data_IF_505793515704
#
_entry.id   IF_505793515704
#
_cell.length_a   1.000
_cell.length_b   1.000
_cell.length_c   1.000
_cell.angle_alpha   90.00
_cell.angle_beta   90.00
_cell.angle_gamma   90.00
#
_symmetry.space_group_name_H-M   'P 1'
#
loop_
_entity.id
_entity.type
_entity.pdbx_description
1 polymer ?
#
# COMPACT_ATOMS: atom_id res chain seq x y z
N UNK A 1 14.30 -45.57 -22.67
CA UNK A 1 13.77 -44.22 -21.35
C UNK A 1 13.59 -44.94 -20.06
N UNK A 2 14.29 -44.42 -18.68
CA UNK A 2 13.76 -44.97 -17.60
C UNK A 2 12.62 -43.86 -17.17
N UNK A 3 11.58 -44.66 -16.54
CA UNK A 3 10.83 -43.82 -15.68
C UNK A 3 11.28 -42.96 -14.63
N UNK A 4 11.02 -41.82 -13.91
CA UNK A 4 10.92 -41.15 -12.97
C UNK A 4 10.08 -42.13 -11.95
N UNK A 5 11.00 -41.87 -10.60
CA UNK A 5 10.61 -43.32 -9.40
C UNK A 5 9.60 -42.49 -8.49
N UNK A 6 9.31 -41.60 -8.66
CA UNK A 6 7.45 -40.70 -8.05
C UNK A 6 7.15 -39.91 -9.88
N UNK A 7 6.52 -40.64 -9.72
CA UNK A 7 5.69 -39.70 -11.25
C UNK A 7 4.74 -38.73 -11.16
N UNK A 8 4.22 -38.84 -9.99
CA UNK A 8 3.32 -38.14 -9.04
C UNK A 8 3.39 -37.55 -7.79
N UNK A 9 4.80 -36.97 -7.54
CA UNK A 9 5.58 -36.21 -6.54
C UNK A 9 5.34 -34.81 -6.84
N UNK A 10 3.94 -34.41 -7.55
CA UNK A 10 3.50 -32.80 -7.90
C UNK A 10 3.06 -32.32 -6.68
N UNK A 11 4.08 -32.07 -5.48
CA UNK A 11 3.49 -31.35 -4.45
C UNK A 11 3.12 -29.68 -5.29
N UNK A 12 1.98 -29.68 -5.04
CA UNK A 12 1.61 -28.35 -5.26
C UNK A 12 2.65 -26.85 -4.54
N UNK A 13 3.07 -26.32 -5.78
CA UNK A 13 3.91 -25.31 -4.94
C UNK A 13 3.15 -24.13 -3.73
N UNK A 14 3.93 -24.24 -2.53
CA UNK A 14 3.04 -23.51 -2.02
C UNK A 14 3.41 -21.96 -2.00
N UNK A 15 2.95 -21.35 -2.86
CA UNK A 15 2.52 -19.98 -3.01
C UNK A 15 2.58 -18.87 -1.47
N UNK A 16 3.77 -18.90 -0.98
CA UNK A 16 3.18 -17.99 0.23
C UNK A 16 2.98 -16.04 -0.28
N UNK A 17 2.02 -16.13 -0.22
CA UNK A 17 1.02 -14.70 -0.83
C UNK A 17 1.57 -14.15 0.70
N UNK A 18 2.60 -13.38 0.25
CA UNK A 18 3.18 -12.17 1.24
C UNK A 18 1.83 -11.61 1.71
N UNK A 19 1.74 -11.54 3.11
CA UNK A 19 0.72 -10.29 4.02
C UNK A 19 0.90 -8.79 3.35
N UNK A 20 -0.02 -8.44 3.02
CA UNK A 20 -0.02 -6.92 2.64
C UNK A 20 0.21 -5.99 3.83
N UNK A 21 1.26 -5.61 3.28
CA UNK A 21 2.32 -4.53 4.44
C UNK A 21 1.26 -2.75 4.71
N UNK A 22 0.85 -2.63 5.79
CA UNK A 22 0.10 -1.31 6.28
C UNK A 22 0.99 -0.22 6.50
N UNK A 23 0.81 1.09 6.65
CA UNK A 23 1.37 2.06 6.76
C UNK A 23 0.67 2.78 7.53
N UNK A 24 1.00 2.58 9.08
CA UNK A 24 -0.21 3.91 10.11
C UNK A 24 0.70 5.04 10.25
N UNK A 25 -0.46 5.76 9.79
CA UNK A 25 -0.55 7.34 9.78
C UNK A 25 -1.71 7.87 10.67
N UNK A 26 -0.99 7.83 12.37
CA UNK A 26 -2.17 8.53 13.22
C UNK A 26 -2.71 7.17 13.65
N UNK A 27 -4.19 7.71 13.49
CA UNK A 27 -5.67 6.33 13.26
C UNK A 27 -5.53 6.10 12.19
N UNK A 28 -5.23 6.23 11.13
CA UNK A 28 -5.76 5.65 10.04
C UNK A 28 -4.33 5.25 9.43
N UNK A 29 -4.80 3.30 9.10
CA UNK A 29 -3.70 2.58 8.42
C UNK A 29 -4.17 2.08 7.09
N UNK A 30 -3.75 2.48 5.70
CA UNK A 30 -3.83 1.93 4.59
C UNK A 30 -2.49 1.26 3.96
N UNK A 31 -2.87 0.61 3.06
CA UNK A 31 -1.97 -0.75 2.01
C UNK A 31 -0.74 0.03 1.63
N UNK A 32 0.40 -0.03 1.55
CA UNK A 32 1.82 0.00 1.36
C UNK A 32 1.98 0.12 0.06
N UNK A 33 0.79 -0.15 -0.65
CA UNK A 33 0.79 -0.17 -2.26
C UNK A 33 0.13 1.11 -3.04
N UNK A 34 -0.43 1.48 -2.15
CA UNK A 34 -1.37 2.84 -2.25
C UNK A 34 -0.30 4.48 -2.21
N UNK A 35 0.92 3.78 -1.39
CA UNK A 35 1.94 5.01 -1.35
C UNK A 35 2.12 5.59 -2.85
N UNK A 36 2.56 4.69 -3.99
CA UNK A 36 3.11 5.33 -5.05
C UNK A 36 1.71 5.99 -6.20
N UNK A 37 0.44 5.97 -5.51
CA UNK A 37 -0.49 6.66 -5.55
C UNK A 37 -1.16 8.16 -5.24
N UNK A 38 0.15 8.52 -4.33
CA UNK A 38 0.18 9.78 -3.59
C UNK A 38 -0.04 10.70 -4.49
N UNK A 39 -0.81 11.44 -5.19
CA UNK A 39 -0.35 12.74 -5.63
C UNK A 39 0.46 13.98 -4.92
N UNK A 40 -0.66 14.49 -3.62
CA UNK A 40 -0.63 15.48 -3.45
C UNK A 40 -0.54 15.63 -2.02
N UNK A 41 0.14 16.15 -1.15
CA UNK A 41 -0.27 16.04 0.44
C UNK A 41 -0.13 17.92 0.91
N UNK A 42 -1.04 18.11 1.84
CA UNK A 42 -1.12 19.48 2.14
C UNK A 42 -1.45 19.57 3.69
N UNK A 43 -0.89 20.37 4.31
CA UNK A 43 -1.60 20.54 6.01
C UNK A 43 -2.72 21.76 5.75
N UNK A 44 -3.71 21.14 6.50
CA UNK A 44 -5.12 22.08 6.43
C UNK A 44 -5.27 22.60 7.55
N UNK A 45 -4.55 22.15 8.93
CA UNK A 45 -4.92 22.49 10.09
C UNK A 45 -3.20 22.04 10.90
N UNK A 46 -2.64 22.79 12.41
CA UNK A 46 -1.39 22.29 12.69
C UNK A 46 -1.01 20.98 13.07
N UNK A 47 -2.08 20.50 13.32
CA UNK A 47 -2.35 18.94 13.68
C UNK A 47 -2.72 18.00 12.45
N UNK A 48 -2.89 18.47 11.55
CA UNK A 48 -4.08 17.92 10.43
C UNK A 48 -3.75 18.30 8.54
N UNK A 49 -3.64 16.71 7.97
CA UNK A 49 -3.08 16.83 6.94
C UNK A 49 -3.89 15.74 6.08
N UNK A 50 -4.31 16.38 4.72
CA UNK A 50 -4.67 15.79 3.99
C UNK A 50 -4.16 15.21 2.52
N UNK A 51 -4.00 13.81 2.36
CA UNK A 51 -3.55 13.06 1.77
C UNK A 51 -4.43 12.59 0.31
N UNK A 52 -3.65 12.97 -0.63
CA UNK A 52 -4.60 13.17 -2.06
C UNK A 52 -4.49 11.68 -2.97
N UNK A 53 -5.25 10.53 -3.21
CA UNK A 53 -4.54 9.81 -3.70
C UNK A 53 -5.10 10.10 -5.32
N UNK A 54 -4.00 9.48 -6.31
CA UNK A 54 -4.95 9.43 -7.77
C UNK A 54 -4.29 8.34 -7.92
N UNK A 55 -5.84 6.90 -7.77
CA UNK A 55 -5.65 5.78 -8.31
C UNK A 55 -6.22 5.30 -9.64
N UNK A 56 -5.24 4.98 -10.52
CA UNK A 56 -5.72 4.46 -11.75
C UNK A 56 -6.77 3.67 -11.99
N UNK A 57 -7.85 3.71 -12.53
CA UNK A 57 -8.81 3.03 -13.13
C UNK A 57 -8.38 2.67 -14.81
N UNK A 58 -9.23 1.54 -15.39
CA UNK A 58 -8.71 1.19 -16.75
C UNK A 58 -8.96 2.27 -17.64
N UNK A 59 -9.54 3.45 -17.60
CA UNK A 59 -9.35 4.39 -18.46
C UNK A 59 -9.33 6.09 -17.60
N UNK A 60 -9.74 6.03 -16.16
CA UNK A 60 -9.38 7.00 -15.69
C UNK A 60 -8.71 7.26 -14.40
N UNK A 61 -9.12 8.32 -13.86
CA UNK A 61 -8.06 7.91 -12.41
C UNK A 61 -9.86 8.08 -10.96
N UNK A 62 -9.40 7.79 -10.12
CA UNK A 62 -9.82 7.42 -8.98
C UNK A 62 -9.25 8.87 -7.80
N UNK A 63 -9.74 9.48 -7.74
CA UNK A 63 -9.57 10.61 -6.66
C UNK A 63 -9.66 10.61 -5.49
N UNK A 64 -8.82 10.21 -4.54
CA UNK A 64 -9.68 9.96 -2.90
C UNK A 64 -8.87 10.98 -2.02
N UNK A 65 -9.41 11.64 -0.86
CA UNK A 65 -8.50 12.30 -0.28
C UNK A 65 -9.11 11.44 1.42
N UNK A 66 -7.67 11.78 1.94
CA UNK A 66 -7.75 10.96 3.44
C UNK A 66 -7.34 12.11 4.30
N UNK A 67 -7.82 11.87 5.65
CA UNK A 67 -7.52 13.46 6.51
C UNK A 67 -7.20 12.76 7.69
N UNK A 68 -5.62 12.88 7.94
CA UNK A 68 -5.07 12.42 9.36
C UNK A 68 -4.48 12.88 10.21
N UNK A 69 -4.72 13.26 11.25
CA UNK A 69 -4.75 14.02 12.06
C UNK A 69 -3.22 13.81 12.76
N UNK A 70 -2.43 14.22 11.69
CA UNK A 70 -0.65 13.86 12.02
C UNK A 70 -0.42 15.42 11.28
N UNK A 71 0.75 16.39 11.80
CA UNK A 71 1.42 17.20 11.30
C UNK A 71 2.24 16.51 9.86
N UNK A 72 2.52 17.83 8.61
CA UNK A 72 2.65 17.11 7.32
C UNK A 72 4.29 16.63 7.63
N UNK A 73 5.24 17.54 8.28
CA UNK A 73 6.76 16.72 8.72
C UNK A 73 6.38 15.49 9.20
N UNK A 74 5.59 14.86 10.42
CA UNK A 74 5.88 13.54 10.61
C UNK A 74 5.06 12.82 9.51
N UNK A 75 3.97 12.75 9.01
CA UNK A 75 3.56 11.54 7.63
C UNK A 75 4.62 11.58 6.73
N UNK A 76 5.77 12.78 6.36
CA UNK A 76 6.61 12.45 5.83
C UNK A 76 7.62 11.50 6.08
N UNK A 77 8.20 11.76 6.99
CA UNK A 77 8.67 11.03 7.99
C UNK A 77 8.75 9.69 8.82
N UNK A 78 7.11 9.33 8.15
CA UNK A 78 6.80 7.67 8.79
C UNK A 78 6.94 7.11 7.16
N UNK A 79 6.14 8.10 5.63
CA UNK A 79 6.28 7.50 4.76
C UNK A 79 7.98 7.24 3.97
N UNK A 80 8.91 8.15 4.28
CA UNK A 80 10.47 7.90 4.16
C UNK A 80 11.11 7.02 4.57
N UNK A 81 10.14 6.34 5.91
CA UNK A 81 11.17 5.04 6.31
C UNK A 81 11.22 4.15 5.81
#
# INVERSE_FOLDING_TARGET
>A
MKPRRHPYSGRPKLIRQALPRFVLLGNIAFNSDLVKYIETMRQEAPNQTIIYFKIPKFLSHEEKHVRVPLEISEVVKILNR
#
